data_IF_118430236515
#
_entry.id   IF_118430236515
#
_cell.length_a   1.000
_cell.length_b   1.000
_cell.length_c   1.000
_cell.angle_alpha   90.00
_cell.angle_beta   90.00
_cell.angle_gamma   90.00
#
_symmetry.space_group_name_H-M   'P 1'
#
loop_
_entity.id
_entity.type
_entity.pdbx_description
1 polymer ?
#
# COMPACT_ATOMS: atom_id res chain seq x y z
N UNK A 1 6.81 2.68 -16.91
CA UNK A 1 5.31 3.51 -17.17
C UNK A 1 3.88 3.18 -16.64
N UNK A 2 2.91 3.45 -17.51
CA UNK A 2 1.32 3.23 -16.88
C UNK A 2 1.30 1.96 -17.23
N UNK A 3 1.61 1.19 -18.41
CA UNK A 3 1.99 0.07 -19.15
C UNK A 3 2.05 -1.20 -17.53
N UNK A 4 3.59 -0.80 -17.59
CA UNK A 4 4.50 -0.80 -16.43
C UNK A 4 3.69 -1.58 -15.28
N UNK A 5 3.63 -0.36 -14.74
CA UNK A 5 2.38 -0.35 -13.24
C UNK A 5 1.23 -1.30 -13.49
N UNK A 6 0.72 -1.26 -14.62
CA UNK A 6 -0.91 -1.79 -14.63
C UNK A 6 -0.86 -3.60 -14.82
N UNK A 7 0.55 -4.11 -15.44
CA UNK A 7 1.01 -4.88 -15.92
C UNK A 7 1.29 -5.62 -14.25
N UNK A 8 2.08 -5.13 -13.75
CA UNK A 8 2.54 -5.30 -12.22
C UNK A 8 1.74 -5.10 -11.06
N UNK A 9 0.17 -4.49 -10.99
CA UNK A 9 -0.59 -4.18 -10.51
C UNK A 9 -1.40 -5.67 -10.89
N UNK A 10 -1.69 -5.91 -11.98
CA UNK A 10 -2.37 -7.38 -12.23
C UNK A 10 -1.45 -8.42 -11.69
N UNK A 11 -0.28 -8.43 -11.74
CA UNK A 11 0.28 -9.72 -11.21
C UNK A 11 -0.04 -10.01 -9.81
N UNK A 12 0.71 -9.03 -8.89
CA UNK A 12 0.20 -8.55 -7.71
C UNK A 12 -1.21 -9.25 -7.08
N UNK A 13 -2.29 -8.45 -7.84
CA UNK A 13 -3.35 -8.91 -7.70
C UNK A 13 -3.96 -10.28 -7.78
N UNK A 14 -3.65 -11.16 -8.86
CA UNK A 14 -3.62 -12.34 -9.24
C UNK A 14 -3.21 -13.55 -7.85
N UNK A 15 -1.87 -12.90 -7.66
CA UNK A 15 -1.39 -13.14 -6.12
C UNK A 15 -1.82 -13.15 -5.10
N UNK A 16 -2.77 -11.97 -4.69
CA UNK A 16 -3.60 -11.72 -3.09
C UNK A 16 -4.27 -12.45 -3.54
N UNK A 17 -4.99 -12.93 -4.63
CA UNK A 17 -6.38 -13.79 -4.61
C UNK A 17 -5.63 -15.20 -4.70
N UNK A 18 -5.11 -15.45 -5.09
CA UNK A 18 -4.66 -16.90 -5.09
C UNK A 18 -3.82 -17.06 -3.90
N UNK A 19 -3.53 -15.89 -2.82
CA UNK A 19 -3.46 -16.18 -1.44
C UNK A 19 -4.46 -16.33 -0.43
N UNK A 20 -6.17 -15.88 -1.15
CA UNK A 20 -6.95 -16.08 0.04
C UNK A 20 -7.68 -14.37 -0.10
N UNK A 21 -7.32 -13.25 -0.47
CA UNK A 21 -7.84 -12.66 -0.05
C UNK A 21 -8.92 -11.85 -0.55
N UNK A 22 -9.86 -11.76 -0.18
CA UNK A 22 -11.58 -11.48 -0.19
C UNK A 22 -11.87 -10.15 -0.36
N UNK A 23 -12.76 -9.66 -1.45
CA UNK A 23 -12.93 -7.95 -1.70
C UNK A 23 -13.84 -7.89 -0.22
N UNK A 24 -13.13 -6.79 0.27
CA UNK A 24 -13.21 -6.23 1.38
C UNK A 24 -12.67 -6.41 2.75
N UNK A 25 -11.36 -7.67 2.07
CA UNK A 25 -10.52 -7.59 3.41
C UNK A 25 -9.39 -6.51 3.13
N UNK A 26 -9.00 -6.09 4.57
CA UNK A 26 -7.91 -4.98 4.91
C UNK A 26 -6.48 -5.17 4.55
N UNK A 27 -5.77 -4.66 4.05
CA UNK A 27 -4.47 -5.03 3.59
C UNK A 27 -3.63 -3.75 3.72
N UNK A 28 -2.55 -3.86 5.13
CA UNK A 28 -1.95 -3.10 5.36
C UNK A 28 -0.72 -3.25 4.75
N UNK A 29 -0.03 -1.65 4.64
CA UNK A 29 1.06 -1.44 3.77
C UNK A 29 2.24 -0.51 4.35
N UNK A 30 3.37 -0.70 4.59
CA UNK A 30 4.31 0.09 5.14
C UNK A 30 5.17 -0.29 4.26
N UNK A 31 5.15 1.19 3.23
CA UNK A 31 6.08 1.07 2.28
C UNK A 31 6.85 2.77 1.95
N UNK A 32 7.75 2.98 1.57
CA UNK A 32 8.27 4.04 1.51
C UNK A 32 7.68 4.74 0.55
N UNK A 33 7.82 5.86 -0.44
CA UNK A 33 7.76 6.15 -1.50
C UNK A 33 8.60 5.58 -2.65
N UNK A 34 8.56 4.16 -3.08
CA UNK A 34 9.02 3.06 -3.38
C UNK A 34 7.94 3.20 -5.01
N UNK A 35 8.19 2.72 -6.62
CA UNK A 35 7.38 2.15 -7.73
C UNK A 35 6.83 0.58 -6.72
N UNK A 36 7.50 0.04 -5.89
CA UNK A 36 6.41 -0.92 -5.21
C UNK A 36 5.02 -0.80 -4.53
N UNK A 37 5.27 0.68 -3.58
CA UNK A 37 3.84 1.29 -3.55
C UNK A 37 3.15 1.67 -4.05
N UNK A 38 3.12 1.98 -5.72
CA UNK A 38 2.02 1.83 -6.59
C UNK A 38 1.62 0.64 -7.07
N UNK A 39 1.96 -0.20 -7.15
CA UNK A 39 2.25 -1.58 -7.62
C UNK A 39 1.10 -2.32 -6.84
N UNK A 40 1.29 -2.16 -5.35
CA UNK A 40 0.52 -2.56 -4.24
C UNK A 40 -0.88 -1.85 -4.00
N UNK A 41 -0.61 -0.89 -4.15
CA UNK A 41 -1.96 0.02 -3.91
C UNK A 41 -3.01 -0.53 -4.70
N UNK A 42 -2.58 -0.17 -6.01
CA UNK A 42 -3.45 -0.87 -7.37
C UNK A 42 -3.75 -2.07 -6.69
N UNK A 43 -2.94 -3.02 -6.66
CA UNK A 43 -3.30 -4.43 -7.17
C UNK A 43 -4.64 -4.79 -5.97
N UNK A 44 -4.03 -3.86 -4.49
CA UNK A 44 -5.17 -3.82 -3.73
C UNK A 44 -6.28 -3.22 -4.01
N UNK A 45 -6.64 -2.70 -4.81
CA UNK A 45 -8.15 -2.00 -4.98
C UNK A 45 -8.89 -2.84 -6.34
N UNK A 46 -7.65 -3.49 -7.37
CA UNK A 46 -7.92 -4.65 -8.56
C UNK A 46 -8.74 -6.00 -7.89
N UNK A 47 -8.02 -6.04 -6.59
CA UNK A 47 -8.68 -7.33 -5.90
C UNK A 47 -9.65 -6.48 -4.86
N UNK A 48 -9.89 -5.81 -5.43
CA UNK A 48 -11.48 -5.67 -4.63
C UNK A 48 -11.28 -5.18 -3.01
N UNK A 49 -10.20 -5.80 -2.30
CA UNK A 49 -9.70 -5.46 -1.15
C UNK A 49 -9.40 -3.50 -0.56
N UNK A 50 -9.43 -3.65 0.75
CA UNK A 50 -9.13 -2.45 0.71
C UNK A 50 -8.04 -2.27 1.58
N UNK A 51 -7.24 -1.09 1.31
CA UNK A 51 -5.84 -0.64 1.70
C UNK A 51 -5.69 0.31 3.35
N UNK A 52 -5.48 -0.40 3.69
CA UNK A 52 -4.20 0.55 5.20
C UNK A 52 -3.19 0.97 5.05
N UNK A 53 -3.25 2.10 4.17
CA UNK A 53 -1.27 3.11 4.77
C UNK A 53 -1.25 3.18 5.83
N UNK A 54 -0.27 2.66 6.35
CA UNK A 54 0.64 2.50 7.42
C UNK A 54 1.45 3.79 7.52
N UNK A 55 1.64 4.72 8.33
CA UNK A 55 2.63 5.39 8.52
C UNK A 55 4.21 4.65 9.19
N UNK A 56 4.96 4.79 7.82
CA UNK A 56 6.26 4.58 8.55
C UNK A 56 6.96 4.97 9.38
N UNK A 57 6.68 5.89 9.97
CA UNK A 57 7.29 6.10 11.68
C UNK A 57 6.83 5.67 12.73
N UNK A 58 5.67 5.23 12.57
CA UNK A 58 4.63 4.79 13.95
C UNK A 58 5.44 3.64 14.40
N UNK A 59 5.85 3.72 15.89
CA UNK A 59 6.69 2.76 16.62
C UNK A 59 5.78 1.69 16.79
N UNK A 60 6.26 0.89 17.46
CA UNK A 60 5.73 -0.89 17.62
C UNK A 60 4.43 -0.84 18.33
N UNK A 61 4.22 -0.29 19.09
CA UNK A 61 3.32 -0.04 19.91
C UNK A 61 2.15 0.64 19.54
N UNK A 62 2.46 1.69 18.36
CA UNK A 62 1.05 2.40 17.55
C UNK A 62 1.17 1.56 16.57
N UNK A 63 1.90 0.85 16.26
CA UNK A 63 1.83 -0.39 14.61
C UNK A 63 0.87 -1.16 15.11
N UNK A 64 1.28 -1.91 16.61
CA UNK A 64 0.21 -2.98 16.81
C UNK A 64 -0.62 -2.71 16.87
N UNK A 65 -1.36 -1.69 17.69
CA UNK A 65 -2.88 -1.20 17.68
C UNK A 65 -3.34 -0.30 16.30
N UNK A 66 -2.82 -0.13 15.10
CA UNK A 66 -3.27 -0.05 14.03
C UNK A 66 -3.55 -1.16 13.34
N UNK A 67 -2.80 -2.77 13.32
CA UNK A 67 -2.89 -3.55 12.74
C UNK A 67 -4.26 -4.40 13.61
N UNK A 68 -4.27 -4.60 14.75
CA UNK A 68 -5.26 -4.90 15.48
C UNK A 68 -6.70 -4.09 15.38
N UNK A 69 -6.95 -2.93 15.02
CA UNK A 69 -7.83 -2.17 14.98
C UNK A 69 -8.14 -1.89 13.48
N UNK A 70 -7.58 -1.78 12.81
CA UNK A 70 -7.83 -2.35 11.24
C UNK A 70 -8.46 -3.63 10.72
N UNK A 71 -8.76 -4.46 11.85
CA UNK A 71 -8.67 -6.02 11.17
C UNK A 71 -7.92 -6.57 10.02
N UNK A 72 -6.88 -5.81 9.73
CA UNK A 72 -5.54 -6.14 8.85
C UNK A 72 -5.78 -7.78 8.65
N UNK A 73 -5.98 -8.34 7.29
CA UNK A 73 -5.95 -9.82 6.92
C UNK A 73 -4.76 -10.07 6.25
N UNK A 74 -3.77 -9.13 5.83
CA UNK A 74 -2.59 -9.30 5.32
C UNK A 74 -1.76 -7.86 5.30
N UNK A 75 -0.31 -8.16 5.52
CA UNK A 75 0.67 -7.20 5.69
C UNK A 75 1.20 -7.30 4.68
N UNK A 76 1.79 -6.05 3.73
CA UNK A 76 2.60 -5.60 2.93
C UNK A 76 3.62 -4.79 3.31
N UNK A 77 4.80 -5.05 3.93
CA UNK A 77 5.84 -3.93 4.28
C UNK A 77 7.03 -4.43 3.49
N UNK A 78 8.23 -3.06 4.21
CA UNK A 78 9.22 -3.58 3.80
C UNK A 78 10.43 -4.15 5.07
N UNK A 79 11.42 -4.29 4.64
CA UNK A 79 12.26 -5.00 6.07
C UNK A 79 12.84 -3.73 6.46
N UNK A 80 13.68 -2.54 5.73
CA UNK A 80 14.10 -1.31 6.32
C UNK A 80 14.33 0.09 5.70
N UNK A 81 13.89 0.70 6.58
CA UNK A 81 14.29 2.31 5.85
C UNK A 81 15.24 3.26 7.08
N UNK A 82 16.47 3.39 5.98
CA UNK A 82 17.72 4.26 7.02
C UNK A 82 18.46 3.47 8.56
N UNK A 83 17.86 3.64 9.51
CA UNK A 83 18.55 3.14 10.84
C UNK A 83 16.95 1.83 11.11
N UNK A 84 15.61 2.10 11.02
CA UNK A 84 14.73 1.31 11.07
C UNK A 84 15.07 0.13 10.35
N UNK A 85 14.49 -0.77 11.15
CA UNK A 85 14.11 -1.95 11.03
C UNK A 85 12.93 -2.84 11.61
N UNK A 86 12.08 -2.90 10.44
CA UNK A 86 10.57 -3.24 10.31
C UNK A 86 10.71 -5.12 10.59
N UNK A 87 11.43 -5.60 10.65
CA UNK A 87 11.13 -7.26 10.60
C UNK A 87 11.75 -7.21 12.20
N UNK A 88 12.77 -6.69 12.41
CA UNK A 88 12.77 -6.76 14.05
C UNK A 88 12.06 -6.11 15.15
N UNK A 89 10.96 -5.14 14.88
CA UNK A 89 9.47 -4.42 15.43
C UNK A 89 8.53 -5.76 15.23
N UNK A 90 8.43 -6.22 13.95
CA UNK A 90 7.57 -7.56 13.65
C UNK A 90 8.04 -8.85 14.72
N UNK A 91 9.13 -9.15 15.22
CA UNK A 91 9.67 -10.45 16.03
C UNK A 91 9.21 -9.97 17.65
N UNK A 92 9.25 -8.62 17.77
CA UNK A 92 8.98 -8.26 18.91
C UNK A 92 7.13 -8.16 18.82
N UNK A 93 6.43 -8.03 18.19
CA UNK A 93 4.77 -7.91 18.44
C UNK A 93 4.04 -9.18 17.69
N UNK A 94 4.71 -10.07 17.07
CA UNK A 94 4.18 -11.54 16.68
C UNK A 94 5.19 -11.96 16.58
N UNK A 95 5.58 -12.80 17.58
CA UNK A 95 7.21 -13.95 17.33
C UNK A 95 6.33 -14.89 15.94
N UNK A 96 7.08 -15.36 15.27
CA UNK A 96 7.02 -16.66 14.34
C UNK A 96 5.95 -16.27 12.99
N UNK A 97 5.79 -14.50 13.09
CA UNK A 97 5.35 -14.40 11.68
C UNK A 97 5.21 -14.69 10.42
N UNK A 98 6.97 -15.42 10.21
CA UNK A 98 7.17 -15.63 9.28
C UNK A 98 6.15 -16.93 8.08
N UNK A 99 5.75 -17.49 9.49
CA UNK A 99 5.23 -18.60 8.98
C UNK A 99 3.71 -18.80 9.76
N UNK A 100 3.59 -17.79 10.40
CA UNK A 100 2.38 -18.22 10.98
C UNK A 100 1.30 -16.97 11.06
N UNK A 101 1.44 -16.23 10.22
CA UNK A 101 1.41 -14.51 10.17
C UNK A 101 0.86 -13.71 11.32
N UNK A 102 0.09 -13.44 11.85
CA UNK A 102 -0.55 -12.48 12.79
C UNK A 102 0.19 -13.51 14.50
N UNK A 103 0.06 -14.71 13.96
CA UNK A 103 -0.61 -15.70 15.13
C UNK A 103 -1.38 -15.58 16.10
N UNK A 104 -1.16 -15.87 17.40
CA UNK A 104 -2.06 -15.66 18.38
C UNK A 104 -2.64 -14.37 18.69
N UNK A 105 -1.40 -12.96 18.43
CA UNK A 105 -1.83 -11.40 18.96
C UNK A 105 -2.50 -11.10 17.71
N UNK A 106 -2.60 -11.31 16.14
CA UNK A 106 -3.49 -10.86 15.07
C UNK A 106 -3.48 -11.82 14.54
N UNK A 107 -4.89 -12.68 15.29
CA UNK A 107 -5.60 -13.96 14.32
C UNK A 107 -6.28 -13.53 13.23
N UNK A 108 -6.37 -12.33 12.93
CA UNK A 108 -7.04 -11.99 11.62
C UNK A 108 -5.84 -11.89 10.13
N UNK A 109 -4.57 -11.64 10.66
CA UNK A 109 -3.33 -11.55 9.93
C UNK A 109 -3.25 -12.92 9.62
N UNK A 110 -3.37 -13.36 8.07
CA UNK A 110 -2.65 -14.37 8.15
C UNK A 110 -1.37 -14.79 7.10
N UNK A 111 -0.90 -13.82 6.62
CA UNK A 111 0.35 -13.49 6.00
C UNK A 111 1.05 -12.11 5.90
N UNK A 112 2.00 -11.93 6.07
CA UNK A 112 3.43 -10.79 5.53
C UNK A 112 3.96 -11.05 4.85
N UNK A 113 4.13 -10.10 3.64
CA UNK A 113 4.96 -10.17 2.88
C UNK A 113 5.77 -8.97 2.70
N UNK A 114 7.27 -9.33 2.42
CA UNK A 114 8.31 -8.11 2.78
C UNK A 114 8.90 -7.83 1.51
N UNK A 115 8.99 -6.48 0.90
CA UNK A 115 9.66 -6.09 -0.36
C UNK A 115 11.28 -5.62 0.33
N UNK A 116 12.12 -6.28 0.39
CA UNK A 116 13.78 -5.86 0.63
C UNK A 116 14.07 -4.68 -0.25
N UNK A 117 14.34 -3.63 0.54
CA UNK A 117 15.58 -2.75 0.13
C UNK A 117 16.55 -2.63 0.15
N UNK A 118 16.84 -3.26 0.47
CA UNK A 118 18.88 -4.14 0.92
C UNK A 118 19.23 -5.19 -0.15
N UNK A 119 17.73 -5.89 -0.87
CA UNK A 119 18.12 -6.79 -1.98
C UNK A 119 18.52 -8.23 -1.46
N UNK A 120 18.74 -8.02 0.05
CA UNK A 120 18.80 -9.53 0.75
C UNK A 120 17.39 -10.30 1.79
N UNK A 121 17.02 -10.84 2.03
CA UNK A 121 16.29 -11.60 2.73
C UNK A 121 16.20 -13.07 3.17
N UNK A 122 16.04 -13.47 4.28
CA UNK A 122 16.05 -14.65 4.96
C UNK A 122 15.43 -15.34 4.14
N UNK A 123 15.17 -16.65 3.52
CA UNK A 123 14.47 -17.50 2.34
C UNK A 123 13.02 -18.17 3.41
N UNK A 124 12.90 -18.26 4.79
CA UNK A 124 12.22 -18.16 5.31
C UNK A 124 10.89 -16.98 5.26
N UNK A 125 11.54 -15.61 5.01
CA UNK A 125 10.73 -14.50 4.55
C UNK A 125 9.66 -14.63 3.34
N UNK A 126 8.51 -14.53 3.02
CA UNK A 126 7.81 -14.22 2.00
C UNK A 126 8.14 -13.11 1.56
N UNK A 127 9.16 -12.84 0.59
CA UNK A 127 9.17 -11.65 -0.58
C UNK A 127 7.68 -11.28 -1.20
N UNK A 128 7.46 -10.09 -1.10
CA UNK A 128 6.72 -9.33 -2.10
C UNK A 128 6.77 -10.15 -3.96
N UNK A 129 8.53 -10.29 -4.39
CA UNK A 129 8.42 -10.70 -6.00
C UNK A 129 8.02 -12.19 -5.67
N UNK A 130 7.75 -12.62 -4.36
CA UNK A 130 6.97 -14.10 -4.86
C UNK A 130 5.98 -14.13 -4.97
N UNK A 131 4.66 -13.12 -3.81
CA UNK A 131 4.03 -12.84 -4.54
C UNK A 131 3.04 -12.83 -5.70
N UNK A 132 3.99 -11.60 -6.44
CA UNK A 132 3.64 -11.75 -7.90
C UNK A 132 3.54 -12.74 -8.67
N UNK A 133 4.56 -14.15 -8.71
CA UNK A 133 4.65 -15.51 -9.48
C UNK A 133 3.35 -16.18 -8.96
N UNK A 134 2.58 -16.24 -7.63
CA UNK A 134 1.53 -16.78 -7.50
C UNK A 134 -0.25 -16.93 -8.16
N UNK A 135 -0.21 -16.20 -8.59
CA UNK A 135 -1.11 -15.73 -9.44
C UNK A 135 -1.43 -17.17 -10.33
N UNK A 136 -2.62 -17.73 -10.37
CA UNK A 136 -2.83 -18.49 -11.37
C UNK A 136 -4.14 -18.67 -12.30
N UNK A 137 -4.67 -19.53 -13.05
CA UNK A 137 -5.70 -19.05 -14.17
C UNK A 137 -6.83 -18.94 -13.62
N UNK A 138 -7.06 -19.42 -12.61
CA UNK A 138 -8.38 -19.25 -11.49
C UNK A 138 -8.23 -17.94 -10.99
N UNK A 139 -6.88 -17.36 -10.36
CA UNK A 139 -7.12 -16.15 -9.58
C UNK A 139 -7.48 -15.03 -10.63
N UNK A 140 -6.82 -15.52 -12.18
CA UNK A 140 -6.71 -14.61 -13.40
C UNK A 140 -8.10 -13.85 -13.62
N UNK A 141 -9.00 -15.40 -13.64
CA UNK A 141 -10.48 -15.07 -13.89
C UNK A 141 -11.11 -14.36 -12.83
N UNK A 142 -11.06 -14.56 -11.47
CA UNK A 142 -11.45 -14.06 -10.66
C UNK A 142 -11.12 -12.72 -10.78
N UNK A 143 -9.85 -12.37 -10.73
CA UNK A 143 -9.52 -10.72 -10.55
C UNK A 143 -10.27 -10.14 -11.85
N UNK A 144 -10.58 -10.97 -13.03
CA UNK A 144 -11.29 -9.90 -14.08
C UNK A 144 -12.54 -10.03 -13.39
N UNK A 145 -13.65 -10.53 -12.89
CA UNK A 145 -14.63 -10.37 -12.44
C UNK A 145 -14.87 -9.57 -11.49
N UNK A 146 -13.87 -9.44 -10.39
CA UNK A 146 -13.98 -8.04 -9.55
C UNK A 146 -13.51 -7.03 -10.33
N UNK A 147 -12.72 -6.94 -11.19
CA UNK A 147 -12.52 -5.43 -11.83
C UNK A 147 -14.10 -5.22 -12.90
N UNK A 148 -14.81 -6.34 -13.18
CA UNK A 148 -15.52 -5.52 -14.19
C UNK A 148 -17.21 -5.50 -13.13
N UNK A 149 -17.09 -5.95 -11.60
CA UNK A 149 -18.14 -5.67 -10.49
C UNK A 149 -17.60 -4.47 -9.74
N UNK A 150 -16.37 -3.53 -9.61
CA UNK A 150 -16.40 -2.26 -9.42
C UNK A 150 -17.05 -1.65 -9.27
N UNK A 151 -17.20 -1.01 -7.56
CA UNK A 151 -17.99 0.07 -7.52
C UNK A 151 -17.23 1.49 -6.95
N UNK A 152 -17.76 2.13 -7.07
CA UNK A 152 -16.62 3.78 -7.31
C UNK A 152 -17.26 3.79 -5.40
N UNK A 153 -18.46 3.82 -4.92
CA UNK A 153 -18.55 3.71 -3.45
C UNK A 153 -18.04 2.68 -2.86
N UNK A 154 -17.57 1.69 -3.00
CA UNK A 154 -16.96 0.66 -2.25
C UNK A 154 -15.52 1.27 -1.46
N UNK A 155 -15.24 0.84 -0.43
CA UNK A 155 -14.03 1.26 0.81
C UNK A 155 -12.87 1.19 -0.43
N UNK A 156 -12.15 2.10 -0.67
CA UNK A 156 -10.40 1.83 -1.25
C UNK A 156 -9.50 2.21 0.11
N UNK A 157 -9.79 2.45 0.75
CA UNK A 157 -8.88 2.85 2.05
C UNK A 157 -9.55 3.30 3.74
N UNK A 158 -8.51 2.79 4.35
CA UNK A 158 -8.78 2.89 5.73
C UNK A 158 -7.06 3.86 6.09
N UNK A 159 -7.84 5.26 6.17
CA UNK A 159 -6.18 6.49 6.84
C UNK A 159 -6.27 6.93 8.04
N UNK A 160 -4.94 6.34 8.49
CA UNK A 160 -5.04 6.19 9.98
C UNK A 160 -4.33 7.81 10.50
N UNK A 161 -5.15 8.87 11.06
CA UNK A 161 -4.95 10.03 12.06
C UNK A 161 -4.50 10.25 12.92
N UNK A 162 -4.05 11.42 13.75
CA UNK A 162 -3.47 11.38 14.91
C UNK A 162 -4.92 11.74 15.57
N UNK A 163 -5.44 10.93 16.26
CA UNK A 163 -6.96 11.33 16.86
C UNK A 163 -6.28 12.16 18.73
N UNK A 164 -7.68 13.22 18.20
CA UNK A 164 -7.18 14.34 19.42
C UNK A 164 -7.71 13.49 20.63
N UNK A 165 -7.91 12.23 21.00
CA UNK A 165 -8.56 11.44 21.96
C UNK A 165 -7.30 10.69 22.59
N UNK A 166 -6.24 10.76 22.28
CA UNK A 166 -4.91 9.50 22.53
C UNK A 166 -4.53 8.61 21.26
N UNK A 167 -6.04 8.00 20.79
CA UNK A 167 -5.09 6.87 19.96
C UNK A 167 -5.95 7.43 18.35
N UNK A 168 -5.32 6.78 17.49
CA UNK A 168 -5.03 6.70 15.89
C UNK A 168 -6.70 6.66 15.67
N UNK A 169 -7.40 6.81 14.52
CA UNK A 169 -8.63 6.86 14.19
C UNK A 169 -8.51 6.52 12.71
N UNK A 170 -9.31 5.56 11.97
CA UNK A 170 -9.05 4.87 10.93
C UNK A 170 -10.38 6.10 10.04
N UNK A 171 -9.66 6.71 9.37
CA UNK A 171 -10.79 6.99 8.11
C UNK A 171 -11.50 6.36 7.23
N UNK A 172 -12.44 6.22 6.87
CA UNK A 172 -12.99 5.28 6.11
C UNK A 172 -12.92 5.88 4.45
N UNK A 173 -12.75 5.91 3.70
CA UNK A 173 -12.69 6.53 2.06
C UNK A 173 -13.00 5.55 0.83
N UNK A 174 -14.15 5.90 0.13
CA UNK A 174 -14.60 5.50 -0.96
C UNK A 174 -13.97 5.66 -2.15
N UNK A 175 -13.34 4.97 -3.48
CA UNK A 175 -12.64 5.41 -4.88
C UNK A 175 -13.30 6.72 -4.84
N UNK A 176 -14.58 6.86 -5.17
CA UNK A 176 -15.15 7.72 -5.66
C UNK A 176 -14.60 9.49 -4.68
N UNK A 177 -14.63 9.29 -3.42
CA UNK A 177 -14.35 10.28 -2.75
C UNK A 177 -12.64 10.45 -2.99
N UNK A 178 -11.98 9.55 -3.26
CA UNK A 178 -10.49 9.64 -3.66
C UNK A 178 -9.89 10.19 -4.84
N UNK A 179 -10.71 9.70 -5.93
CA UNK A 179 -10.48 10.20 -7.25
C UNK A 179 -11.59 11.34 -7.52
N UNK A 180 -12.17 11.83 -7.08
CA UNK A 180 -12.67 13.33 -6.82
C UNK A 180 -12.02 14.33 -6.20
N UNK A 181 -11.22 14.06 -5.32
CA UNK A 181 -10.00 14.70 -4.54
C UNK A 181 -9.13 15.15 -5.82
N UNK A 182 -8.75 14.06 -6.53
CA UNK A 182 -7.32 13.70 -7.20
C UNK A 182 -7.59 14.69 -8.22
N UNK A 183 -9.07 14.74 -9.11
CA UNK A 183 -9.29 15.23 -10.07
C UNK A 183 -9.53 16.65 -9.69
N UNK A 184 -10.33 16.86 -8.79
CA UNK A 184 -10.24 18.16 -7.94
C UNK A 184 -8.83 19.13 -8.31
N UNK A 185 -8.03 18.62 -7.29
CA UNK A 185 -6.44 18.52 -7.36
C UNK A 185 -5.89 19.21 -8.61
N UNK A 186 -6.11 18.14 -9.56
CA UNK A 186 -5.38 18.08 -10.80
C UNK A 186 -5.82 19.26 -11.64
N UNK A 187 -7.45 19.54 -11.82
CA UNK A 187 -7.73 21.05 -12.14
C UNK A 187 -7.08 21.81 -11.87
N UNK A 188 -7.68 21.85 -10.32
CA UNK A 188 -7.27 23.31 -9.81
C UNK A 188 -5.49 24.20 -9.58
N UNK A 189 -5.13 23.04 -9.45
CA UNK A 189 -3.65 22.69 -10.23
C UNK A 189 -2.88 23.17 -11.44
N UNK A 190 -4.28 23.30 -12.01
CA UNK A 190 -4.04 23.21 -13.63
C UNK A 190 -2.50 22.39 -14.41
N UNK A 191 -2.94 21.04 -13.98
CA UNK A 191 -1.87 20.45 -14.84
C UNK A 191 -2.49 19.80 -16.34
N UNK A 192 -1.71 20.14 -17.03
CA UNK A 192 -1.37 19.85 -17.68
C UNK A 192 -0.91 18.14 -18.65
N UNK A 193 -1.11 17.80 -20.00
CA UNK A 193 -0.44 16.09 -19.90
C UNK A 193 1.05 16.26 -20.38
N UNK A 194 1.53 15.21 -19.64
CA UNK A 194 3.15 15.13 -19.60
C UNK A 194 3.82 15.86 -18.05
N UNK A 195 2.98 16.53 -17.68
CA UNK A 195 3.27 17.26 -16.20
C UNK A 195 4.20 16.22 -15.52
N UNK A 196 5.10 16.97 -15.20
CA UNK A 196 5.74 15.78 -14.02
C UNK A 196 6.07 16.71 -12.61
N UNK A 197 5.68 15.74 -11.66
CA UNK A 197 5.72 16.51 -10.17
C UNK A 197 6.66 15.62 -8.96
N UNK A 198 7.77 16.29 -8.64
CA UNK A 198 8.79 15.84 -7.97
C UNK A 198 7.82 16.30 -6.39
N UNK A 199 8.05 15.01 -5.82
CA UNK A 199 7.65 15.60 -4.29
C UNK A 199 8.50 14.67 -3.36
N UNK A 200 8.27 15.06 -2.14
CA UNK A 200 9.31 13.83 -0.92
C UNK A 200 7.86 13.43 0.08
N UNK A 201 6.77 14.18 -0.36
CA UNK A 201 5.57 13.66 0.92
C UNK A 201 5.26 12.19 0.81
N UNK A 202 4.82 11.32 2.12
CA UNK A 202 5.11 10.22 2.35
C UNK A 202 3.51 9.50 1.30
N UNK A 203 3.91 8.59 0.07
CA UNK A 203 2.91 8.09 -0.29
C UNK A 203 1.68 7.43 0.52
N UNK A 204 2.25 6.99 1.54
CA UNK A 204 1.10 6.21 2.84
C UNK A 204 0.12 7.20 3.26
N UNK A 205 0.43 8.84 2.84
CA UNK A 205 -0.45 10.01 3.49
C UNK A 205 -1.53 10.71 2.39
N UNK A 206 -2.62 10.66 2.40
CA UNK A 206 -3.37 11.46 1.11
C UNK A 206 -2.81 12.12 0.20
N UNK A 207 -2.08 13.10 1.08
CA UNK A 207 -0.99 14.52 0.33
C UNK A 207 -0.29 14.00 -1.10
N UNK A 208 0.74 12.74 -0.41
CA UNK A 208 1.50 11.95 -1.23
C UNK A 208 0.73 11.29 -2.29
N UNK A 209 -0.40 10.71 -1.90
CA UNK A 209 -1.29 9.29 -2.90
C UNK A 209 -2.39 10.16 -3.62
N UNK A 210 -3.05 11.20 -3.06
CA UNK A 210 -4.03 11.81 -4.01
C UNK A 210 -3.52 12.78 -4.62
N UNK A 211 -2.87 13.65 -4.01
CA UNK A 211 -2.90 14.85 -4.56
C UNK A 211 -1.66 14.98 -5.19
N UNK A 212 -0.38 13.71 -5.16
CA UNK A 212 0.60 13.86 -6.02
C UNK A 212 0.30 12.72 -6.80
N UNK A 213 0.30 11.29 -6.62
CA UNK A 213 0.50 10.16 -7.30
C UNK A 213 -0.91 10.48 -8.24
N UNK A 214 -2.44 9.68 -7.86
CA UNK A 214 -3.70 9.95 -8.41
C UNK A 214 -3.88 11.72 -9.59
N UNK A 215 -3.88 12.91 -9.04
CA UNK A 215 -3.45 13.74 -9.66
C UNK A 215 -3.10 13.85 -10.60
N UNK A 216 -1.35 13.58 -10.99
CA UNK A 216 -0.86 13.39 -12.02
C UNK A 216 -1.01 11.99 -13.04
N UNK A 217 -1.43 11.26 -12.28
CA UNK A 217 -2.27 10.37 -13.51
C UNK A 217 -4.05 11.02 -14.28
N UNK A 218 -4.18 11.79 -13.66
CA UNK A 218 -5.55 12.38 -14.61
C UNK A 218 -5.32 13.77 -15.65
N UNK A 219 -3.65 14.12 -15.61
CA UNK A 219 -2.92 14.94 -16.38
C UNK A 219 -2.02 14.00 -17.41
N UNK A 220 -2.37 12.27 -17.65
CA UNK A 220 -1.40 11.62 -18.42
C UNK A 220 0.25 11.76 -17.89
N UNK A 221 0.46 12.51 -16.39
CA UNK A 221 1.63 13.29 -15.97
C UNK A 221 2.80 11.84 -15.59
N UNK A 222 3.90 12.38 -15.04
CA UNK A 222 4.60 11.54 -14.23
C UNK A 222 5.06 12.05 -12.62
N UNK A 223 4.94 11.26 -12.71
CA UNK A 223 6.23 11.53 -10.58
C UNK A 223 6.92 11.18 -11.02
N UNK A 224 8.37 11.88 -9.63
CA UNK A 224 9.37 11.72 -9.13
C UNK A 224 9.17 11.43 -8.15
N UNK A 225 9.10 10.34 -7.25
CA UNK A 225 8.83 10.37 -5.99
C UNK A 225 10.20 9.92 -4.89
N UNK A 226 10.56 10.99 -4.27
CA UNK A 226 11.70 10.56 -3.26
C UNK A 226 11.29 10.19 -1.52
N UNK A 227 12.30 9.03 -1.79
CA UNK A 227 12.00 7.95 -0.55
C UNK A 227 12.06 9.14 0.37
N UNK A 228 13.14 10.09 0.65
CA UNK A 228 13.14 10.73 1.97
C UNK A 228 13.61 12.00 1.37
N UNK A 229 12.66 13.18 2.15
CA UNK A 229 13.19 14.85 2.30
C UNK A 229 14.72 14.92 2.14
N UNK A 230 15.36 14.95 1.19
CA UNK A 230 16.36 15.47 1.34
C UNK A 230 16.76 17.25 0.41
N UNK A 231 16.99 18.50 0.98
CA UNK A 231 16.84 19.49 0.07
C UNK A 231 17.86 19.33 -0.44
N UNK A 232 18.96 19.26 -0.11
CA UNK A 232 20.32 18.96 -1.41
C UNK A 232 20.28 18.57 -2.83
N UNK A 233 19.48 17.24 -2.71
CA UNK A 233 19.04 16.02 -3.45
C UNK A 233 17.56 16.66 -4.62
N UNK A 234 17.14 17.49 -3.75
CA UNK A 234 15.44 18.20 -4.79
C UNK A 234 15.99 19.07 -5.83
N UNK A 235 17.16 20.14 -5.61
CA UNK A 235 17.47 21.54 -6.28
C UNK A 235 18.47 20.83 -7.43
N UNK A 236 19.12 19.82 -7.25
CA UNK A 236 19.72 19.49 -8.75
C UNK A 236 18.32 18.54 -9.74
#
# INVERSE_FOLDING_TARGET
TYADIQSWSKRLASGLIQRGVKAGDHIAVILANYPEYVAVKYAIARAGAVAVPINYLLRKQELSYVLEQSDTTFLITMDALRDRDYLSDLDEICPGWQQAGGGERFPKLKAIYVYSTTGHLDPSISDLATLEKQGTAESDMELARREASGDPNFRSDVVYTSGTTGHPKGVMLTHDMVLRAAYASAYTRAFEDGRRILFSLPMYHVFGYVECLIACMFAGGAIIPHVVFDPEHMVD
#
